data_IF_734910652427
#
_entry.id   IF_734910652427
#
_cell.length_a   1.000
_cell.length_b   1.000
_cell.length_c   1.000
_cell.angle_alpha   90.00
_cell.angle_beta   90.00
_cell.angle_gamma   90.00
#
_symmetry.space_group_name_H-M   'P 1'
#
loop_
_entity.id
_entity.type
_entity.pdbx_description
1 polymer ?
#
# COMPACT_ATOMS: atom_id res chain seq x y z
N UNK A 1 -2.96 28.34 -21.50
CA UNK A 1 -2.94 29.64 -20.15
C UNK A 1 -4.34 29.79 -20.25
N UNK A 2 -3.57 30.51 -18.44
CA UNK A 2 -4.69 30.70 -17.74
C UNK A 2 -5.86 29.42 -17.12
N UNK A 3 -5.59 29.66 -15.66
CA UNK A 3 -5.23 29.65 -14.77
C UNK A 3 -6.07 28.98 -13.05
N UNK A 4 -4.72 29.10 -12.60
CA UNK A 4 -5.24 27.82 -10.81
C UNK A 4 -6.24 29.16 -10.21
N UNK A 5 -7.62 28.60 -9.83
CA UNK A 5 -8.27 29.53 -8.81
C UNK A 5 -8.88 28.32 -8.15
N UNK A 6 -8.95 28.17 -7.01
CA UNK A 6 -8.88 27.21 -5.49
C UNK A 6 -8.34 27.23 -4.60
N UNK A 7 -8.12 28.79 -4.55
CA UNK A 7 -7.36 29.14 -3.16
C UNK A 7 -8.48 29.90 -2.22
N UNK A 8 -9.17 28.48 -1.83
CA UNK A 8 -10.44 28.54 -0.50
C UNK A 8 -9.66 28.80 0.80
N UNK A 9 -9.30 30.35 0.91
CA UNK A 9 -8.96 30.97 1.99
C UNK A 9 -9.29 30.14 3.32
N UNK A 10 -8.38 29.23 4.11
CA UNK A 10 -8.89 28.96 5.10
C UNK A 10 -8.74 29.83 6.29
N UNK A 11 -10.15 30.34 6.80
CA UNK A 11 -10.09 31.25 7.94
C UNK A 11 -9.59 30.58 8.76
N UNK A 12 -8.64 31.50 9.55
CA UNK A 12 -7.71 30.89 10.82
C UNK A 12 -8.56 31.33 11.81
N UNK A 13 -9.28 30.78 12.41
CA UNK A 13 -10.30 30.29 13.92
C UNK A 13 -9.17 31.26 14.76
N UNK A 14 -9.25 32.04 15.11
CA UNK A 14 -8.84 33.02 15.92
C UNK A 14 -8.96 32.77 17.50
N UNK A 15 -7.44 32.80 17.80
CA UNK A 15 -7.90 31.93 19.51
C UNK A 15 -8.29 32.62 20.80
N UNK A 16 -9.69 33.25 20.33
CA UNK A 16 -10.77 34.17 20.98
C UNK A 16 -11.85 33.38 21.20
N UNK A 17 -11.82 32.60 20.19
CA UNK A 17 -13.27 31.52 20.66
C UNK A 17 -13.07 29.91 21.57
N UNK A 18 -12.24 30.00 21.99
CA UNK A 18 -11.75 28.82 22.49
C UNK A 18 -11.85 29.05 24.39
N UNK A 19 -13.26 28.76 24.94
CA UNK A 19 -13.59 29.02 26.49
C UNK A 19 -11.99 28.02 27.08
N UNK A 20 -11.17 28.76 27.38
CA UNK A 20 -10.18 28.03 27.84
C UNK A 20 -10.93 28.03 30.10
N UNK A 21 -11.02 26.46 29.65
CA UNK A 21 -12.00 26.23 30.91
C UNK A 21 -10.98 26.84 31.95
N UNK A 22 -10.76 27.05 33.30
CA UNK A 22 -9.97 27.38 34.53
C UNK A 22 -8.83 25.72 34.67
N UNK A 23 -7.85 25.82 35.17
CA UNK A 23 -6.80 24.62 35.16
C UNK A 23 -7.05 24.24 37.35
N UNK A 24 -8.38 23.70 37.49
CA UNK A 24 -8.48 22.95 38.32
C UNK A 24 -9.59 21.96 38.69
N UNK A 25 -9.36 20.51 38.42
CA UNK A 25 -10.10 19.70 38.33
C UNK A 25 -9.49 18.25 38.43
N UNK A 26 -9.12 17.43 39.47
CA UNK A 26 -8.38 16.08 39.37
C UNK A 26 -8.37 15.72 38.05
N UNK A 27 -7.07 15.63 37.78
CA UNK A 27 -6.59 14.62 36.69
C UNK A 27 -6.08 13.38 37.04
N UNK A 28 -7.24 12.66 36.71
CA UNK A 28 -7.22 11.22 37.14
C UNK A 28 -6.02 10.31 35.46
N UNK A 29 -5.12 10.10 36.40
CA UNK A 29 -3.81 9.95 36.16
C UNK A 29 -4.02 8.28 35.64
N UNK A 30 -5.35 7.74 36.27
CA UNK A 30 -5.41 6.02 36.09
C UNK A 30 -6.74 6.33 34.99
N UNK A 31 -7.33 7.08 34.12
CA UNK A 31 -8.44 6.61 33.16
C UNK A 31 -7.91 6.06 32.03
N UNK A 32 -8.13 4.77 32.28
CA UNK A 32 -7.21 3.50 31.12
C UNK A 32 -8.33 3.14 30.01
N UNK A 33 -9.51 3.74 30.77
CA UNK A 33 -11.07 3.38 30.05
C UNK A 33 -11.39 4.27 28.55
N UNK A 34 -10.45 5.24 28.15
CA UNK A 34 -10.85 6.27 27.15
C UNK A 34 -10.48 5.28 26.05
N UNK A 35 -11.45 4.95 24.57
CA UNK A 35 -11.25 4.20 23.55
C UNK A 35 -10.19 4.64 22.79
N UNK A 36 -9.38 3.83 22.45
CA UNK A 36 -8.01 4.76 21.17
C UNK A 36 -8.92 5.44 20.17
N UNK A 37 -9.89 4.61 19.83
CA UNK A 37 -10.51 5.57 18.66
C UNK A 37 -10.73 6.89 18.68
N UNK A 38 -11.49 7.28 19.66
CA UNK A 38 -11.61 8.63 20.48
C UNK A 38 -10.53 9.50 20.18
N UNK A 39 -8.92 8.79 20.82
CA UNK A 39 -8.06 9.58 20.69
C UNK A 39 -7.46 10.27 19.06
N UNK A 40 -7.85 8.99 18.17
CA UNK A 40 -7.74 9.22 16.86
C UNK A 40 -8.30 10.33 16.55
N UNK A 41 -9.61 10.19 16.89
CA UNK A 41 -10.47 11.27 15.82
C UNK A 41 -10.23 12.49 16.42
N UNK A 42 -9.55 12.56 17.83
CA UNK A 42 -9.37 14.08 18.05
C UNK A 42 -8.16 14.45 17.40
N UNK A 43 -7.26 13.54 16.99
CA UNK A 43 -5.92 13.97 16.40
C UNK A 43 -5.88 13.94 15.24
N UNK A 44 -7.02 13.34 14.56
CA UNK A 44 -7.09 13.14 12.78
C UNK A 44 -7.81 14.99 12.87
N UNK A 45 -8.58 15.96 13.69
CA UNK A 45 -9.27 16.78 13.76
C UNK A 45 -7.79 18.42 14.16
N UNK A 46 -6.74 17.96 14.06
CA UNK A 46 -5.62 18.57 14.31
C UNK A 46 -5.14 18.99 15.89
N UNK A 47 -5.79 18.47 16.83
CA UNK A 47 -5.59 19.07 17.45
C UNK A 47 -4.54 18.67 18.58
N UNK A 48 -3.55 19.23 19.41
CA UNK A 48 -2.63 19.05 19.68
C UNK A 48 -2.57 18.64 21.14
N UNK A 49 -1.43 17.04 21.44
CA UNK A 49 -1.32 16.23 22.62
C UNK A 49 -1.85 16.49 23.54
N UNK A 50 -2.12 18.45 24.42
CA UNK A 50 -2.07 18.77 25.25
C UNK A 50 -4.05 18.80 25.09
N UNK A 51 -4.20 19.93 23.95
CA UNK A 51 -5.83 20.02 24.02
C UNK A 51 -6.50 18.74 24.30
N UNK A 52 -6.31 17.29 23.35
CA UNK A 52 -6.51 16.07 24.00
C UNK A 52 -6.47 16.17 25.15
N UNK A 53 -5.56 16.08 25.83
CA UNK A 53 -5.49 15.75 27.42
C UNK A 53 -6.89 16.68 27.93
N UNK A 54 -6.66 18.08 27.81
CA UNK A 54 -7.86 18.72 28.59
C UNK A 54 -9.08 18.31 28.30
N UNK A 55 -9.29 17.52 27.04
CA UNK A 55 -11.48 17.35 26.49
C UNK A 55 -11.41 15.89 27.19
N UNK A 56 -10.07 14.61 27.26
CA UNK A 56 -9.93 13.36 27.55
C UNK A 56 -10.43 13.42 29.03
N UNK A 57 -9.63 14.80 29.79
CA UNK A 57 -9.19 14.43 31.45
C UNK A 57 -8.22 13.36 31.63
N UNK A 58 -7.11 13.58 30.55
CA UNK A 58 -6.27 12.63 31.01
C UNK A 58 -4.88 13.19 31.36
N UNK A 59 -3.96 12.24 31.45
CA UNK A 59 -2.17 12.94 31.10
C UNK A 59 -1.60 12.78 29.86
N UNK A 60 -1.00 13.92 28.89
CA UNK A 60 -0.40 14.14 27.97
C UNK A 60 0.13 12.97 27.13
N UNK A 61 0.75 12.23 28.77
CA UNK A 61 1.94 10.97 28.32
C UNK A 61 0.80 10.50 28.17
N UNK A 62 -0.30 9.73 28.72
CA UNK A 62 -0.94 8.42 28.37
C UNK A 62 -1.29 8.74 26.91
N UNK A 63 -1.58 10.14 26.25
CA UNK A 63 -2.05 9.81 24.82
C UNK A 63 -0.69 9.69 24.05
N UNK A 64 0.21 10.41 24.36
CA UNK A 64 1.73 10.26 23.47
C UNK A 64 1.63 8.42 23.49
N UNK A 65 1.73 8.09 24.66
CA UNK A 65 2.20 6.52 24.57
C UNK A 65 1.35 5.79 23.61
N UNK A 66 0.20 5.57 23.56
CA UNK A 66 -0.97 5.20 23.13
C UNK A 66 -1.34 5.76 21.77
N UNK A 67 -1.04 6.87 21.30
CA UNK A 67 -0.80 6.95 19.99
C UNK A 67 0.44 6.95 18.95
N UNK A 68 1.81 6.28 19.75
CA UNK A 68 3.04 6.24 19.37
C UNK A 68 2.74 5.20 18.11
N UNK A 69 2.18 4.26 18.97
CA UNK A 69 1.84 2.97 17.75
C UNK A 69 1.25 3.01 16.90
N UNK A 70 0.08 4.34 16.71
CA UNK A 70 -0.70 4.36 15.28
C UNK A 70 -0.44 5.57 14.32
N UNK A 71 0.70 6.08 15.21
CA UNK A 71 1.42 7.36 14.13
C UNK A 71 2.19 6.56 13.60
N UNK A 72 3.03 6.10 13.79
CA UNK A 72 4.30 5.25 13.63
C UNK A 72 3.56 4.19 12.46
N UNK A 73 2.30 3.42 12.35
CA UNK A 73 1.71 2.98 11.45
C UNK A 73 1.20 3.38 10.37
N UNK A 74 0.17 4.95 10.45
CA UNK A 74 -0.28 5.93 9.68
C UNK A 74 0.93 6.30 8.43
N UNK A 75 2.20 6.23 9.03
CA UNK A 75 3.37 6.62 8.23
C UNK A 75 3.64 4.94 7.62
N UNK A 76 3.82 3.69 8.30
CA UNK A 76 3.59 2.43 7.92
C UNK A 76 2.65 2.08 6.36
N UNK A 77 1.14 2.59 6.77
CA UNK A 77 0.55 2.52 5.60
C UNK A 77 0.44 3.09 4.32
N UNK A 78 1.31 4.20 4.38
CA UNK A 78 1.53 5.28 3.10
C UNK A 78 2.87 4.72 2.12
N UNK A 79 3.58 3.58 2.48
CA UNK A 79 4.47 3.22 1.91
C UNK A 79 5.39 1.85 2.72
N UNK A 80 4.37 0.89 2.28
CA UNK A 80 4.53 -0.37 3.33
C UNK A 80 5.58 -0.57 2.46
N UNK A 81 5.71 -0.96 1.33
CA UNK A 81 7.01 -1.48 0.15
C UNK A 81 8.15 -0.98 0.85
N UNK A 82 8.51 0.34 0.56
CA UNK A 82 9.87 0.84 1.28
C UNK A 82 10.05 0.66 2.59
N UNK A 83 9.40 0.68 3.91
CA UNK A 83 9.52 -0.09 5.18
C UNK A 83 9.91 -1.36 4.75
N UNK A 84 9.12 -2.19 4.13
CA UNK A 84 9.80 -3.74 4.26
C UNK A 84 11.26 -3.63 3.50
N UNK A 85 11.45 -2.64 2.66
CA UNK A 85 12.48 -3.29 2.07
C UNK A 85 13.78 -3.19 3.37
N UNK A 86 13.56 -1.68 3.87
CA UNK A 86 14.58 -1.19 4.77
C UNK A 86 14.82 -2.11 5.98
N UNK A 87 13.42 -2.67 6.67
CA UNK A 87 13.45 -4.16 7.58
C UNK A 87 14.52 -5.30 6.66
N UNK A 88 13.95 -5.69 5.78
CA UNK A 88 14.76 -6.84 5.23
C UNK A 88 15.89 -6.57 5.14
N UNK A 89 16.49 -5.20 4.81
CA UNK A 89 18.32 -4.84 4.35
C UNK A 89 18.79 -4.87 5.93
N UNK A 90 18.17 -4.61 6.80
CA UNK A 90 18.29 -4.39 8.31
C UNK A 90 18.48 -5.96 9.02
N UNK A 91 17.82 -6.52 8.68
CA UNK A 91 17.57 -8.57 9.14
C UNK A 91 18.82 -8.77 8.23
N UNK A 92 18.92 -8.90 7.08
CA UNK A 92 20.10 -9.32 6.29
C UNK A 92 21.42 -8.85 6.67
N UNK A 93 22.01 -7.63 7.17
CA UNK A 93 22.67 -7.20 7.83
C UNK A 93 23.11 -7.92 9.13
N UNK A 94 22.18 -7.84 9.96
CA UNK A 94 22.14 -8.80 11.54
C UNK A 94 22.49 -9.80 11.32
N UNK A 95 22.16 -10.54 10.30
CA UNK A 95 22.75 -12.17 10.40
C UNK A 95 24.42 -12.07 9.74
N UNK A 96 25.20 -12.87 11.51
CA UNK A 96 26.01 -13.45 11.43
C UNK A 96 26.72 -14.88 11.28
N UNK A 97 28.31 -14.93 10.92
CA UNK A 97 28.24 -16.62 10.73
C UNK A 97 27.93 -17.41 11.62
N UNK A 98 28.14 -16.44 12.78
CA UNK A 98 28.11 -17.21 14.15
C UNK A 98 26.11 -17.79 14.22
N UNK A 99 25.65 -16.61 13.74
CA UNK A 99 24.03 -17.21 13.69
C UNK A 99 23.74 -18.35 13.39
N UNK A 100 24.85 -18.18 11.87
CA UNK A 100 24.86 -19.51 10.91
C UNK A 100 24.95 -21.03 11.34
N UNK A 101 26.23 -20.78 12.27
CA UNK A 101 26.70 -22.09 12.71
C UNK A 101 25.96 -22.54 13.82
N UNK A 102 25.39 -21.51 14.93
CA UNK A 102 24.07 -21.76 15.61
C UNK A 102 23.10 -22.65 15.26
N UNK A 103 22.72 -22.20 13.75
CA UNK A 103 21.03 -22.73 13.08
C UNK A 103 21.66 -24.39 12.66
N UNK A 104 20.72 -24.90 13.21
CA UNK A 104 20.33 -26.26 13.15
C UNK A 104 20.40 -26.96 11.54
N UNK A 105 21.37 -27.90 11.42
CA UNK A 105 21.94 -28.23 9.53
C UNK A 105 20.56 -28.55 9.17
N UNK A 106 19.28 -28.84 9.45
CA UNK A 106 18.35 -29.51 8.42
C UNK A 106 17.52 -27.73 8.46
N UNK A 107 17.30 -26.64 8.94
CA UNK A 107 17.16 -25.32 8.63
C UNK A 107 18.31 -24.64 8.07
N UNK A 108 19.36 -24.66 7.80
CA UNK A 108 20.70 -24.48 6.83
C UNK A 108 19.84 -24.99 5.57
N UNK A 109 20.01 -26.04 5.34
CA UNK A 109 19.58 -26.54 4.35
C UNK A 109 18.00 -26.16 3.22
N UNK A 110 16.94 -26.11 4.15
CA UNK A 110 15.75 -25.55 3.64
C UNK A 110 16.19 -24.07 3.05
N UNK A 111 16.70 -23.25 4.01
CA UNK A 111 17.16 -21.59 3.66
C UNK A 111 18.19 -21.64 2.69
N UNK A 112 18.71 -22.67 2.54
CA UNK A 112 19.51 -22.58 0.98
C UNK A 112 18.69 -22.76 -0.42
N UNK A 113 17.88 -23.87 0.23
CA UNK A 113 16.60 -24.00 -1.13
C UNK A 113 15.59 -23.19 -1.65
N UNK A 114 15.01 -22.06 -0.71
CA UNK A 114 14.53 -20.56 -0.69
C UNK A 114 15.76 -19.98 -1.44
N UNK A 115 16.80 -19.60 -1.03
CA UNK A 115 17.44 -18.88 -1.89
C UNK A 115 17.72 -19.03 -2.83
N UNK A 116 17.76 -20.47 -3.39
CA UNK A 116 18.38 -20.70 -4.56
C UNK A 116 17.23 -20.52 -5.22
N UNK A 117 16.02 -20.58 -5.34
CA UNK A 117 14.72 -20.35 -5.80
C UNK A 117 14.42 -18.74 -6.08
N UNK A 118 14.59 -18.13 -5.37
CA UNK A 118 14.49 -16.37 -5.08
C UNK A 118 15.93 -16.28 -6.26
N UNK A 119 16.88 -17.01 -6.40
CA UNK A 119 18.12 -16.74 -7.29
C UNK A 119 17.53 -16.89 -8.53
N UNK A 120 16.90 -17.91 -9.03
CA UNK A 120 16.59 -18.26 -10.49
C UNK A 120 15.32 -17.60 -11.00
N UNK A 121 14.66 -16.79 -9.85
CA UNK A 121 13.47 -15.69 -10.39
C UNK A 121 14.38 -14.42 -11.04
N UNK A 122 15.05 -13.90 -9.53
CA UNK A 122 15.72 -12.83 -10.01
C UNK A 122 16.79 -12.94 -11.50
N UNK A 123 16.92 -14.13 -12.00
CA UNK A 123 17.48 -14.12 -13.22
C UNK A 123 16.83 -14.67 -14.71
N UNK A 124 15.57 -14.54 -13.98
CA UNK A 124 14.39 -15.07 -15.22
C UNK A 124 14.69 -16.24 -15.96
N UNK A 125 15.27 -16.99 -14.52
CA UNK A 125 15.57 -18.63 -15.08
C UNK A 125 14.03 -19.45 -13.90
N UNK A 126 13.31 -18.72 -13.87
CA UNK A 126 12.18 -19.37 -13.17
C UNK A 126 10.99 -19.94 -14.16
N UNK A 127 10.62 -21.52 -14.30
CA UNK A 127 10.01 -21.70 -15.57
C UNK A 127 8.42 -21.35 -15.33
N UNK A 128 7.71 -21.12 -13.95
CA UNK A 128 6.66 -21.23 -13.46
C UNK A 128 6.58 -19.49 -13.74
N UNK A 129 7.22 -18.62 -13.87
CA UNK A 129 7.26 -17.16 -14.16
C UNK A 129 6.71 -16.98 -15.66
N UNK A 130 5.68 -17.92 -16.38
CA UNK A 130 5.50 -17.54 -17.36
C UNK A 130 4.47 -15.93 -17.04
N UNK A 131 4.76 -14.82 -17.39
CA UNK A 131 3.68 -13.73 -17.33
C UNK A 131 2.50 -14.05 -17.57
N UNK A 132 1.63 -14.13 -16.73
CA UNK A 132 0.16 -14.20 -17.01
C UNK A 132 -0.70 -13.37 -17.53
N UNK A 133 -0.04 -12.16 -17.31
CA UNK A 133 -0.41 -10.71 -18.35
C UNK A 133 -0.39 -11.12 -19.87
N UNK A 134 1.10 -11.25 -20.00
CA UNK A 134 1.93 -11.68 -21.55
C UNK A 134 1.30 -12.53 -22.15
N UNK A 135 0.38 -13.49 -21.57
CA UNK A 135 -0.33 -14.84 -22.13
C UNK A 135 -1.70 -14.43 -22.07
N UNK A 136 -2.16 -13.61 -21.69
CA UNK A 136 -3.39 -13.39 -21.93
C UNK A 136 -3.04 -12.29 -22.88
N UNK A 137 -2.30 -10.95 -23.11
CA UNK A 137 -2.07 -9.97 -24.10
C UNK A 137 -2.12 -11.03 -25.50
N UNK A 138 -0.71 -12.03 -25.38
CA UNK A 138 -0.76 -12.84 -26.91
C UNK A 138 -2.03 -13.61 -27.25
N UNK A 139 -3.01 -13.98 -25.98
CA UNK A 139 -4.27 -14.52 -26.58
C UNK A 139 -5.02 -13.85 -27.03
N UNK A 140 -5.49 -12.43 -26.39
CA UNK A 140 -5.88 -11.46 -26.60
C UNK A 140 -6.08 -11.19 -28.73
N UNK A 141 -4.50 -11.11 -28.61
CA UNK A 141 -3.86 -10.42 -30.08
C UNK A 141 -4.45 -11.57 -31.04
N UNK A 142 -4.10 -13.23 -30.75
CA UNK A 142 -4.59 -13.66 -31.75
C UNK A 142 -5.91 -13.96 -31.73
N UNK A 143 -6.92 -13.92 -30.51
CA UNK A 143 -8.18 -14.31 -30.82
C UNK A 143 -8.49 -12.73 -32.20
N UNK A 144 -8.37 -11.64 -31.71
CA UNK A 144 -8.32 -10.88 -32.84
C UNK A 144 -8.28 -10.55 -34.36
N UNK A 145 -6.49 -11.41 -34.19
CA UNK A 145 -5.91 -11.55 -35.21
C UNK A 145 -7.10 -13.01 -36.06
N UNK A 146 -7.66 -13.79 -35.61
CA UNK A 146 -8.41 -14.86 -36.16
C UNK A 146 -10.08 -14.54 -36.82
N UNK A 147 -10.40 -13.22 -35.76
CA UNK A 147 -11.71 -12.66 -36.57
C UNK A 147 -11.58 -11.81 -37.45
N UNK A 148 -10.52 -10.70 -37.30
CA UNK A 148 -9.96 -10.36 -38.57
C UNK A 148 -9.88 -11.06 -40.10
N UNK A 149 -9.02 -11.90 -39.86
CA UNK A 149 -8.73 -13.14 -41.16
C UNK A 149 -10.28 -13.80 -41.32
N UNK A 150 -11.61 -14.15 -40.54
CA UNK A 150 -12.80 -14.65 -40.86
C UNK A 150 -13.23 -13.67 -41.45
N UNK A 151 -13.34 -12.52 -41.24
CA UNK A 151 -14.08 -11.57 -42.00
C UNK A 151 -13.76 -11.23 -43.16
N UNK A 152 -12.14 -11.33 -43.42
CA UNK A 152 -11.43 -11.02 -44.87
C UNK A 152 -12.24 -12.17 -45.71
N UNK A 153 -12.02 -13.47 -44.70
CA UNK A 153 -12.33 -15.06 -45.86
C UNK A 153 -13.98 -14.80 -46.74
N UNK A 154 -14.89 -14.57 -45.16
CA UNK A 154 -16.15 -14.04 -45.79
C UNK A 154 -16.29 -13.08 -46.26
N UNK A 155 -16.04 -12.01 -46.79
CA UNK A 155 -15.88 -10.84 -47.77
C UNK A 155 -15.30 -11.36 -49.31
N UNK A 156 -14.23 -12.27 -48.88
CA UNK A 156 -13.89 -12.96 -50.87
C UNK A 156 -14.64 -14.13 -51.23
N UNK A 157 -15.22 -14.61 -50.47
CA UNK A 157 -16.68 -15.95 -50.85
C UNK A 157 -18.00 -15.02 -51.33
N UNK A 158 -17.83 -14.06 -50.55
CA UNK A 158 -19.32 -12.84 -51.23
C UNK A 158 -18.60 -11.93 -52.70
N UNK A 159 -17.61 -11.46 -52.40
CA UNK A 159 -17.10 -10.93 -54.20
C UNK A 159 -16.86 -12.01 -55.04
N UNK A 160 -16.54 -13.24 -54.87
CA UNK A 160 -16.60 -14.28 -55.96
C UNK A 160 -17.74 -14.62 -56.69
N UNK A 161 -18.93 -14.70 -55.56
CA UNK A 161 -20.16 -14.81 -56.34
C UNK A 161 -21.00 -13.83 -56.80
N UNK A 162 -20.36 -12.62 -56.49
CA UNK A 162 -21.06 -11.61 -57.41
C UNK A 162 -20.36 -11.32 -58.60
N UNK A 163 -18.73 -11.38 -58.79
CA UNK A 163 -17.87 -11.53 -59.86
C UNK A 163 -18.90 -12.37 -60.86
N UNK A 164 -19.26 -14.05 -60.38
CA UNK A 164 -19.80 -15.01 -60.81
C UNK A 164 -21.26 -14.86 -61.61
N UNK A 165 -22.18 -13.87 -60.84
CA UNK A 165 -23.56 -13.26 -61.60
C UNK A 165 -23.48 -12.22 -62.62
N UNK A 166 -22.27 -11.48 -62.52
CA UNK A 166 -22.13 -10.18 -63.85
C UNK A 166 -21.79 -10.72 -64.88
N UNK A 167 -21.26 -11.83 -65.39
CA UNK A 167 -20.80 -12.50 -66.45
C UNK A 167 -21.64 -13.73 -66.98
N UNK A 168 -22.65 -13.46 -66.77
CA UNK A 168 -24.04 -14.42 -67.27
C UNK A 168 -24.99 -13.21 -67.82
#
# INVERSE_FOLDING_TARGET
>A
MTENKSNETIKAIQAEDVDIISPSDGINRNNKDIPLAKIIELRRKNLSLQQIADILKCSKQNIWQRLQDCEEFEGFSKDTATHYEVLQHRIYKSITEEDIKKTPFAQRIVAMGILEDKKRLIRGQSTENIDQFTIQTSLEEIRKRKEELLKELQVKDVTEEIKSHENR
#
